data_IF_161183890511
#
_entry.id   IF_161183890511
#
_cell.length_a   1.000
_cell.length_b   1.000
_cell.length_c   1.000
_cell.angle_alpha   90.00
_cell.angle_beta   90.00
_cell.angle_gamma   90.00
#
_symmetry.space_group_name_H-M   'P 1'
#
loop_
_entity.id
_entity.type
_entity.pdbx_description
1 polymer ?
#
# COMPACT_ATOMS: atom_id res chain seq x y z
N UNK A 1 -6.65 -9.13 2.10
CA UNK A 1 -6.64 -7.31 2.36
C UNK A 1 -5.39 -6.88 1.49
N UNK A 2 -4.57 -7.79 1.74
CA UNK A 2 -3.06 -6.73 0.77
C UNK A 2 -3.93 -6.57 -0.82
N UNK A 3 -4.08 -6.68 -1.61
CA UNK A 3 -4.76 -7.10 -3.01
C UNK A 3 -5.80 -5.49 -2.91
N UNK A 4 -6.77 -5.45 -2.26
CA UNK A 4 -7.62 -4.60 -1.74
C UNK A 4 -6.34 -3.56 -1.73
N UNK A 5 -5.85 -2.82 -0.42
CA UNK A 5 -5.26 -2.00 -0.28
C UNK A 5 -3.92 -1.42 -1.01
N UNK A 6 -3.32 -2.50 -1.80
CA UNK A 6 -2.37 -2.63 -3.06
C UNK A 6 -2.86 -1.26 -4.51
N UNK A 7 -4.21 -2.17 -4.49
CA UNK A 7 -5.15 -1.72 -5.29
C UNK A 7 -5.37 -0.02 -4.80
N UNK A 8 -5.96 0.74 -4.19
CA UNK A 8 -6.72 1.68 -3.13
C UNK A 8 -5.08 2.61 -3.50
N UNK A 9 -3.67 1.97 -2.76
CA UNK A 9 -2.62 2.73 -3.00
C UNK A 9 -2.31 3.57 -4.37
N UNK A 10 -2.44 2.18 -5.57
CA UNK A 10 -1.94 2.65 -7.00
C UNK A 10 -3.04 3.34 -7.29
N UNK A 11 -3.96 3.40 -7.08
CA UNK A 11 -5.14 4.55 -7.69
C UNK A 11 -5.01 6.00 -6.67
N UNK A 12 -4.10 6.16 -5.87
CA UNK A 12 -4.04 7.45 -5.34
C UNK A 12 -5.17 7.33 -4.21
N UNK A 13 -5.96 6.42 -4.19
CA UNK A 13 -7.16 7.00 -3.20
C UNK A 13 -6.96 6.45 -1.68
N UNK A 14 -5.74 5.94 -0.85
CA UNK A 14 -5.39 6.25 0.20
C UNK A 14 -3.96 6.81 0.50
N UNK A 15 -3.21 6.93 1.29
CA UNK A 15 -2.01 7.06 1.32
C UNK A 15 -1.13 6.11 2.42
N UNK A 16 0.13 6.68 2.43
CA UNK A 16 0.82 5.96 3.43
C UNK A 16 0.68 5.65 4.79
N UNK A 17 0.24 7.07 5.06
CA UNK A 17 -0.16 6.60 6.53
C UNK A 17 -1.30 6.04 6.67
N UNK A 18 -2.30 5.77 5.69
CA UNK A 18 -3.85 4.71 5.86
C UNK A 18 -2.97 3.12 5.62
N UNK A 19 -1.88 2.97 4.88
CA UNK A 19 -1.10 1.50 4.84
C UNK A 19 -0.79 1.45 6.31
N UNK A 20 0.36 2.66 6.80
CA UNK A 20 0.65 2.12 8.80
C UNK A 20 -0.79 2.02 9.03
N UNK A 21 -1.53 2.57 9.14
CA UNK A 21 -2.30 2.14 9.91
C UNK A 21 -3.02 0.73 9.83
N UNK A 22 -3.05 0.18 8.43
CA UNK A 22 -3.18 -1.21 7.77
C UNK A 22 -2.52 -2.10 8.90
N UNK A 23 -0.78 -1.71 9.59
CA UNK A 23 -0.48 -3.09 9.58
C UNK A 23 -0.47 -2.80 11.66
N UNK A 24 -0.64 -1.43 11.63
CA UNK A 24 -1.33 -1.78 13.13
C UNK A 24 -1.84 -2.62 13.44
N UNK A 25 -3.62 -2.30 13.22
CA UNK A 25 -4.45 -3.14 13.14
C UNK A 25 -4.61 -4.87 12.09
N UNK A 26 -3.28 -5.09 11.73
CA UNK A 26 -3.10 -6.49 11.29
C UNK A 26 -3.87 -7.08 10.22
N UNK A 27 -4.14 -5.84 8.91
CA UNK A 27 -4.88 -5.75 7.94
C UNK A 27 -3.33 -6.39 7.00
N UNK A 28 -2.43 -6.44 7.38
CA UNK A 28 -1.04 -6.34 6.30
C UNK A 28 0.01 -6.52 7.01
N UNK A 29 1.10 -6.78 6.52
CA UNK A 29 2.54 -6.98 7.11
C UNK A 29 3.52 -5.82 6.88
N UNK A 30 4.73 -5.26 7.39
CA UNK A 30 5.64 -4.37 7.18
C UNK A 30 6.04 -4.79 6.18
N UNK A 31 6.21 -6.36 5.60
CA UNK A 31 6.60 -6.61 4.14
C UNK A 31 5.75 -6.12 3.33
N UNK A 32 4.52 -6.29 3.57
CA UNK A 32 3.34 -6.08 2.40
C UNK A 32 3.17 -4.85 1.87
N UNK A 33 3.39 -4.14 3.77
CA UNK A 33 3.57 -2.19 2.95
C UNK A 33 4.81 -1.74 1.88
N UNK A 34 6.03 -2.44 2.31
CA UNK A 34 7.16 -2.28 1.65
C UNK A 34 6.83 -3.03 -0.27
N UNK A 35 6.34 -4.03 -0.49
CA UNK A 35 5.90 -4.11 -1.52
C UNK A 35 5.08 -3.55 -2.04
N UNK A 36 3.70 -2.64 -1.08
CA UNK A 36 2.96 -1.80 -2.23
C UNK A 36 3.53 -0.56 -2.26
N UNK A 37 4.47 -0.01 -1.46
CA UNK A 37 5.54 1.38 -1.71
C UNK A 37 6.39 0.81 -2.72
N UNK A 38 6.99 -0.04 -3.45
CA UNK A 38 7.75 -0.37 -4.04
C UNK A 38 6.65 -0.58 -5.22
N UNK A 39 6.27 -1.27 -5.59
CA UNK A 39 5.12 -1.66 -6.59
C UNK A 39 4.58 0.03 -7.02
N UNK A 40 4.30 0.88 -6.59
CA UNK A 40 3.92 2.06 -6.87
C UNK A 40 4.81 3.15 -7.41
N UNK A 41 6.12 2.90 -7.00
CA UNK A 41 7.45 3.51 -7.53
C UNK A 41 7.65 2.81 -8.59
N UNK A 42 7.34 1.51 -8.70
CA UNK A 42 8.17 1.17 -10.14
C UNK A 42 6.95 1.30 -11.49
N UNK A 43 5.88 1.60 -10.95
CA UNK A 43 4.45 2.15 -12.15
C UNK A 43 5.44 3.67 -12.95
N UNK A 44 5.07 3.00 -14.20
CA UNK A 44 5.16 4.53 -15.20
C UNK A 44 4.34 5.73 -14.24
N UNK A 45 4.93 6.89 -14.38
CA UNK A 45 4.48 8.11 -13.50
C UNK A 45 4.48 8.86 -14.79
N UNK A 46 2.98 9.59 -15.28
CA UNK A 46 2.19 10.31 -15.89
C UNK A 46 1.95 11.88 -15.74
#
# INVERSE_FOLDING_TARGET
MFQFLLDMYLNNKITKAYLRKAIKVDWITEEEYELIIEAKEKLPQE
#
